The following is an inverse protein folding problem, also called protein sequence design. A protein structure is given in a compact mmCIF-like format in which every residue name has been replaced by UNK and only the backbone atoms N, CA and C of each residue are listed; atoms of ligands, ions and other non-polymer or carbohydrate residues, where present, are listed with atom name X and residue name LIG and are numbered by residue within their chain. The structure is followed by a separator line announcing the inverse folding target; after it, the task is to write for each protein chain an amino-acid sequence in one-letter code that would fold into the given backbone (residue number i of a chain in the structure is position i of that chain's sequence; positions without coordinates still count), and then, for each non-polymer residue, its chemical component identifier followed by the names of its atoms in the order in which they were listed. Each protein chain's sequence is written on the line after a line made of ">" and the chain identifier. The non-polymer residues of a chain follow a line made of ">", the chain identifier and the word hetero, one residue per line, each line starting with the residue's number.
data_IF_595995316920
#
_entry.id   IF_595995316920
#
_cell.length_a   1.000
_cell.length_b   1.000
_cell.length_c   1.000
_cell.angle_alpha   90.00
_cell.angle_beta   90.00
_cell.angle_gamma   90.00
#
_symmetry.space_group_name_H-M   'P 1'
#
loop_
_entity.id
_entity.type
_entity.pdbx_description
1 polymer ?
#
# COMPACT_ATOMS: atom_id res chain seq x y z
N UNK A 1 -11.77 6.87 -22.90
CA UNK A 1 -11.33 6.16 -23.24
C UNK A 1 -10.07 5.92 -22.64
N UNK A 2 -9.62 5.16 -21.58
CA UNK A 2 -8.18 5.23 -20.92
C UNK A 2 -7.35 4.19 -21.34
N UNK A 3 -5.81 4.30 -21.11
CA UNK A 3 -5.65 2.57 -21.11
C UNK A 3 -5.53 2.08 -19.99
N UNK A 4 -5.42 0.63 -19.82
CA UNK A 4 -4.60 -0.03 -18.78
C UNK A 4 -4.06 -0.85 -18.62
N UNK A 5 -2.85 -0.57 -17.89
CA UNK A 5 -1.33 -1.36 -18.03
C UNK A 5 -1.58 -2.30 -16.46
N UNK A 6 -1.18 -3.72 -16.70
CA UNK A 6 -0.94 -4.81 -15.27
C UNK A 6 0.51 -5.26 -15.26
N UNK A 7 0.51 -4.75 -13.48
CA UNK A 7 2.01 -5.40 -13.45
C UNK A 7 1.85 -6.31 -12.06
N UNK A 8 2.25 -7.51 -12.31
CA UNK A 8 2.94 -8.63 -11.50
C UNK A 8 3.72 -8.21 -10.85
N UNK A 9 3.56 -8.16 -9.62
CA UNK A 9 4.56 -7.58 -8.22
C UNK A 9 5.57 -8.42 -8.29
N UNK A 10 5.51 -9.54 -7.98
CA UNK A 10 6.51 -10.62 -8.02
C UNK A 10 7.66 -10.18 -9.37
N UNK A 11 7.18 -9.78 -10.43
CA UNK A 11 7.93 -9.93 -11.17
C UNK A 11 8.21 -8.15 -12.00
N UNK A 12 8.15 -7.40 -11.09
CA UNK A 12 7.81 -6.18 -11.44
C UNK A 12 9.48 -5.72 -11.54
N UNK A 13 9.16 -4.28 -12.47
CA UNK A 13 10.63 -3.73 -12.96
C UNK A 13 11.01 -2.97 -11.84
N UNK A 14 12.04 -2.52 -11.59
CA UNK A 14 12.88 -1.88 -10.59
C UNK A 14 12.33 -0.70 -10.79
N UNK A 15 12.30 -0.01 -11.45
CA UNK A 15 11.55 1.35 -11.91
C UNK A 15 10.10 1.34 -11.18
N UNK A 16 9.38 0.31 -10.61
CA UNK A 16 7.56 0.48 -10.51
C UNK A 16 7.37 1.52 -9.06
N UNK A 17 8.42 1.77 -8.32
CA UNK A 17 7.86 2.97 -7.71
C UNK A 17 7.79 4.26 -8.35
N UNK A 18 8.47 4.50 -9.24
CA UNK A 18 8.65 5.80 -10.32
C UNK A 18 7.54 5.86 -11.08
N UNK A 19 7.01 4.71 -11.79
CA UNK A 19 6.04 4.13 -12.54
C UNK A 19 4.66 4.88 -11.58
N UNK A 20 4.74 4.31 -10.31
CA UNK A 20 3.37 4.91 -9.52
C UNK A 20 3.15 6.02 -9.41
N UNK A 21 4.42 6.67 -8.54
CA UNK A 21 4.26 7.94 -8.52
C UNK A 21 3.99 9.12 -9.76
N UNK A 22 4.71 8.79 -10.76
CA UNK A 22 3.99 9.25 -12.35
C UNK A 22 2.70 9.38 -12.35
N UNK A 23 2.05 8.13 -12.12
CA UNK A 23 0.84 7.52 -12.25
C UNK A 23 -0.37 8.23 -11.38
N UNK A 24 -0.08 8.21 -10.14
CA UNK A 24 -0.78 9.21 -9.09
C UNK A 24 -0.24 10.85 -9.33
N UNK A 25 0.48 11.13 -9.79
CA UNK A 25 1.00 12.73 -10.12
C UNK A 25 -0.25 13.10 -11.59
N UNK A 26 -0.33 12.22 -12.53
CA UNK A 26 -0.94 12.36 -13.55
C UNK A 26 -2.86 12.27 -13.28
N UNK A 27 -3.09 11.90 -11.93
CA UNK A 27 -4.19 11.32 -11.68
C UNK A 27 -4.90 10.44 -12.60
N UNK A 28 -4.27 8.74 -12.63
CA UNK A 28 -4.06 7.78 -13.25
C UNK A 28 -4.60 7.13 -11.28
N UNK A 29 -5.53 6.12 -11.63
CA UNK A 29 -6.50 5.56 -11.03
C UNK A 29 -5.40 4.13 -11.06
N UNK A 30 -5.05 3.54 -9.94
CA UNK A 30 -4.47 2.18 -9.45
C UNK A 30 -4.95 1.50 -8.58
N UNK A 31 -5.57 0.43 -8.83
CA UNK A 31 -5.86 -0.53 -7.76
C UNK A 31 -4.21 -1.55 -8.19
N UNK A 32 -4.82 -2.45 -6.47
CA UNK A 32 -3.89 -4.05 -6.46
C UNK A 32 -5.18 -4.93 -5.74
N UNK A 33 -4.83 -6.42 -6.13
CA UNK A 33 -5.20 -7.12 -5.21
C UNK A 33 -4.18 -8.06 -4.58
N UNK A 34 -4.86 -8.93 -3.60
CA UNK A 34 -4.12 -9.85 -3.29
C UNK A 34 -4.90 -11.75 -3.41
N UNK A 35 -3.49 -12.11 -4.38
CA UNK A 35 -3.86 -13.47 -5.15
C UNK A 35 -4.76 -14.23 -4.15
N UNK A 36 -5.22 -15.39 -4.36
CA UNK A 36 -6.23 -16.50 -3.36
C UNK A 36 -5.22 -17.49 -3.92
N UNK A 37 -4.27 -17.91 -3.31
CA UNK A 37 -3.43 -19.43 -2.78
C UNK A 37 -4.30 -20.34 -3.19
N UNK A 38 -5.49 -20.52 -2.47
CA UNK A 38 -6.51 -22.03 -2.18
C UNK A 38 -7.89 -20.98 -2.48
N UNK A 39 -8.54 -22.08 -2.86
CA UNK A 39 -10.02 -21.76 -2.99
C UNK A 39 -10.79 -21.84 -1.58
N UNK A 40 -10.46 -22.05 -0.53
CA UNK A 40 -10.76 -22.03 0.84
C UNK A 40 -10.46 -20.91 1.51
N UNK A 41 -9.46 -20.03 0.53
CA UNK A 41 -8.89 -18.82 1.68
C UNK A 41 -9.72 -17.44 0.55
N UNK A 42 -11.30 -17.40 0.13
CA UNK A 42 -11.44 -16.38 -0.68
C UNK A 42 -12.57 -15.58 0.24
N UNK A 43 -11.73 -14.22 -0.04
CA UNK A 43 -11.91 -13.53 1.11
C UNK A 43 -11.43 -13.74 2.95
N UNK A 44 -10.83 -14.93 2.80
CA UNK A 44 -10.11 -14.92 3.68
C UNK A 44 -8.54 -13.89 4.58
N UNK A 45 -9.27 -13.03 5.62
CA UNK A 45 -8.40 -12.13 6.63
C UNK A 45 -7.42 -12.77 6.73
N UNK A 46 -6.50 -12.24 6.54
CA UNK A 46 -4.80 -12.66 7.07
C UNK A 46 -4.63 -11.96 8.06
N UNK A 47 -3.61 -12.96 9.18
CA UNK A 47 -3.22 -12.11 10.39
C UNK A 47 -2.85 -10.87 10.20
N UNK A 48 -2.60 -10.26 9.36
CA UNK A 48 -2.11 -8.91 9.18
C UNK A 48 -3.10 -7.90 8.71
N UNK A 49 -4.43 -8.36 9.14
CA UNK A 49 -5.94 -7.55 8.51
C UNK A 49 -5.64 -7.28 7.30
N UNK A 50 -5.82 -8.00 6.31
CA UNK A 50 -5.50 -8.05 4.53
C UNK A 50 -6.41 -8.86 3.69
N UNK A 51 -7.36 -8.43 2.85
CA UNK A 51 -8.08 -9.45 2.62
C UNK A 51 -7.80 -9.93 1.32
N UNK A 52 -7.58 -11.49 1.38
CA UNK A 52 -7.06 -11.94 -0.09
C UNK A 52 -8.60 -11.93 -1.43
N UNK A 53 -8.06 -12.07 -2.21
CA UNK A 53 -9.40 -11.19 -3.61
C UNK A 53 -9.94 -10.48 -3.80
N UNK A 54 -9.51 -9.11 -2.85
CA UNK A 54 -10.20 -8.12 -3.03
C UNK A 54 -9.26 -7.32 -3.32
N UNK A 55 -10.15 -6.17 -4.37
CA UNK A 55 -9.28 -5.07 -4.88
C UNK A 55 -9.20 -4.00 -3.96
N UNK A 56 -7.78 -3.53 -3.87
CA UNK A 56 -7.42 -1.92 -3.41
C UNK A 56 -7.46 -1.24 -3.73
N UNK A 57 -7.38 0.33 -3.55
CA UNK A 57 -6.95 1.41 -4.08
C UNK A 57 -5.80 2.02 -3.83
N UNK A 58 -4.55 1.69 -4.84
CA UNK A 58 -3.27 3.04 -4.85
C UNK A 58 -3.61 3.77 -5.00
N UNK A 59 -3.42 4.94 -3.26
CA UNK A 59 -3.86 6.17 -3.34
C UNK A 59 -2.31 7.04 -2.95
N UNK A 60 -1.34 7.07 -2.91
CA UNK A 60 0.13 7.85 -2.20
C UNK A 60 1.40 6.76 -2.56
N UNK A 61 2.10 6.98 -2.82
CA UNK A 61 3.38 6.73 -2.66
C UNK A 61 4.66 8.22 -1.90
N UNK A 62 5.31 7.87 -0.52
CA UNK A 62 6.16 8.76 -0.35
C UNK A 62 6.98 8.32 0.18
N UNK A 63 8.51 8.57 0.35
CA UNK A 63 9.50 8.11 0.59
C UNK A 63 9.73 8.87 1.97
N UNK A 64 10.54 8.38 3.33
CA UNK A 64 10.33 8.83 4.20
C UNK A 64 11.70 9.02 4.84
N UNK A 65 12.64 9.40 5.75
CA UNK A 65 13.55 9.11 6.44
C UNK A 65 13.72 8.15 7.35
N UNK A 66 13.31 6.78 7.38
CA UNK A 66 13.44 6.01 9.17
C UNK A 66 14.82 5.45 9.31
N UNK A 67 15.22 6.15 10.38
CA UNK A 67 16.76 6.25 10.95
C UNK A 67 17.70 6.59 10.09
N UNK A 68 17.73 6.74 9.38
CA UNK A 68 18.91 7.85 8.52
C UNK A 68 18.90 6.69 6.58
N UNK A 69 17.67 6.03 6.96
CA UNK A 69 18.02 4.85 5.60
C UNK A 69 16.17 5.66 5.07
N UNK A 70 16.68 5.84 3.70
CA UNK A 70 15.65 6.43 2.31
C UNK A 70 14.46 4.98 2.88
N UNK A 71 13.20 4.98 3.57
CA UNK A 71 12.24 4.11 3.56
C UNK A 71 10.63 4.34 2.16
N UNK A 72 10.47 3.54 1.63
CA UNK A 72 9.34 3.46 0.61
C UNK A 72 8.24 3.17 1.56
N UNK A 73 7.24 4.06 1.34
CA UNK A 73 5.94 3.88 1.52
C UNK A 73 4.98 3.97 0.99
N UNK A 74 3.77 2.88 0.69
CA UNK A 74 3.03 3.01 -0.38
C UNK A 74 1.37 3.11 0.42
N UNK A 75 0.66 4.02 0.34
CA UNK A 75 -1.22 4.51 0.51
C UNK A 75 -2.32 3.10 0.43
N UNK A 76 -2.49 2.43 0.57
CA UNK A 76 -3.91 1.48 -0.25
C UNK A 76 -4.57 1.91 1.16
N UNK A 77 -5.88 1.89 0.26
CA UNK A 77 -7.06 2.29 0.44
C UNK A 77 -8.03 0.82 -0.04
N UNK A 78 -8.56 0.64 1.05
CA UNK A 78 -10.06 -0.75 1.24
C UNK A 78 -11.39 0.27 1.34
N UNK A 79 -11.96 -0.24 -0.05
CA UNK A 79 -12.59 0.69 -0.74
C UNK A 79 -14.45 -0.26 0.93
N UNK A 80 -14.14 -1.18 1.62
CA UNK A 80 -14.94 -1.45 2.26
C UNK A 80 -15.02 -0.34 3.83
N UNK A 81 -13.52 0.37 3.53
CA UNK A 81 -13.94 1.11 4.68
C UNK A 81 -13.59 0.23 5.85
N UNK A 82 -12.87 -1.05 6.36
CA UNK A 82 -12.81 -1.58 7.08
C UNK A 82 -11.65 -2.36 7.10
N UNK A 83 -11.12 -3.20 8.68
CA UNK A 83 -10.52 -4.45 8.54
C UNK A 83 -8.86 -3.64 7.41
N UNK A 84 -8.29 -2.55 8.58
CA UNK A 84 -7.18 -1.75 8.43
C UNK A 84 -6.01 -2.89 8.78
N UNK A 85 -4.98 -2.68 8.17
CA UNK A 85 -3.22 -3.42 8.45
C UNK A 85 -2.58 -2.98 9.96
N UNK A 86 -2.51 -4.36 10.33
CA UNK A 86 -1.77 -3.72 11.58
C UNK A 86 -0.68 -4.34 11.91
N UNK A 87 0.29 -4.12 10.36
CA UNK A 87 1.76 -4.33 10.34
C UNK A 87 2.68 -3.04 10.58
N UNK A 88 3.73 -2.82 10.10
CA UNK A 88 4.61 -1.79 9.93
C UNK A 88 4.27 -0.65 9.00
N UNK A 89 3.58 0.81 10.04
CA UNK A 89 3.41 1.79 9.37
C UNK A 89 1.98 2.06 9.49
N UNK A 90 1.39 0.86 10.25
CA UNK A 90 -0.19 0.99 10.48
C UNK A 90 -0.59 2.16 11.65
N UNK A 91 -1.75 2.68 11.82
CA UNK A 91 -1.95 3.99 12.29
C UNK A 91 -1.26 3.77 13.68
N UNK A 92 -1.39 2.79 14.26
CA UNK A 92 -0.50 2.38 15.57
C UNK A 92 0.57 2.14 15.93
N UNK A 93 1.50 1.73 14.50
CA UNK A 93 3.10 1.56 14.50
C UNK A 93 3.32 2.48 15.06
N UNK A 94 4.78 2.06 15.92
CA UNK A 94 5.85 2.75 16.27
C UNK A 94 6.65 3.40 15.80
N UNK A 95 6.96 2.97 14.13
CA UNK A 95 8.09 3.63 13.15
C UNK A 95 7.37 4.97 12.98
N UNK A 96 6.35 5.40 13.14
CA UNK A 96 5.96 6.71 12.84
C UNK A 96 6.78 7.79 14.38
N UNK A 97 6.94 7.05 14.96
CA UNK A 97 7.89 7.68 16.19
C UNK A 97 9.07 7.96 15.61
N UNK A 98 9.75 7.55 14.57
CA UNK A 98 10.98 7.41 14.15
C UNK A 98 11.64 7.69 12.67
N UNK A 99 10.39 8.93 12.02
CA UNK A 99 10.64 9.41 11.32
C UNK A 99 10.46 10.83 11.48
N UNK A 100 10.92 11.98 10.55
CA UNK A 100 10.54 13.46 10.77
C UNK A 100 9.36 13.74 11.35
N UNK A 101 9.01 14.82 12.15
CA UNK A 101 7.54 14.74 12.97
C UNK A 101 6.55 15.67 11.88
N UNK A 102 7.68 16.21 10.72
CA UNK A 102 6.91 16.95 9.61
C UNK A 102 6.31 16.05 8.54
N UNK A 103 6.78 15.16 7.98
CA UNK A 103 6.42 13.90 7.67
C UNK A 103 5.38 13.20 7.98
N UNK A 104 5.93 12.41 9.54
CA UNK A 104 4.54 12.15 10.30
C UNK A 104 3.31 13.07 10.28
N UNK A 105 3.23 13.78 10.69
CA UNK A 105 2.35 15.29 10.20
C UNK A 105 1.58 14.56 9.12
N UNK A 106 2.33 15.07 7.68
CA UNK A 106 1.67 15.36 6.59
C UNK A 106 0.88 13.23 6.36
N UNK A 107 1.84 12.72 6.61
CA UNK A 107 1.51 11.23 5.80
C UNK A 107 0.56 10.53 7.29
N UNK A 108 0.39 11.16 8.39
CA UNK A 108 -0.31 10.49 9.58
C UNK A 108 -1.50 11.28 10.11
N UNK A 109 -1.87 12.50 9.29
CA UNK A 109 -3.21 13.93 9.34
C UNK A 109 -4.27 13.44 9.14
N UNK A 110 -4.44 12.21 8.09
CA UNK A 110 -5.69 12.14 7.38
C UNK A 110 -6.04 10.37 7.89
N UNK A 111 -5.80 9.86 9.49
CA UNK A 111 -7.02 8.88 9.41
C UNK A 111 -7.89 8.81 8.83
N UNK A 112 -8.44 8.48 7.49
CA UNK A 112 -9.71 7.98 7.03
C UNK A 112 -9.54 6.59 7.08
N UNK A 113 -11.46 5.79 7.30
CA UNK A 113 -11.41 4.33 7.69
C UNK A 113 -11.09 3.87 6.23
N UNK A 114 -10.51 2.92 6.63
CA UNK A 114 -9.72 1.87 5.46
C UNK A 114 -8.47 2.81 4.69
N UNK A 115 -7.82 3.70 5.07
CA UNK A 115 -6.67 3.70 4.57
C UNK A 115 -5.70 3.83 5.48
N UNK A 116 -4.81 3.15 4.56
CA UNK A 116 -3.08 3.10 5.54
C UNK A 116 -2.45 2.82 4.82
N UNK A 117 -0.78 3.09 5.57
CA UNK A 117 0.34 3.10 4.88
C UNK A 117 0.98 1.62 5.02
N UNK A 118 1.76 0.89 4.47
CA UNK A 118 2.80 -0.03 4.76
C UNK A 118 3.98 0.45 4.37
N UNK A 119 5.10 -0.41 4.22
CA UNK A 119 6.18 -0.48 3.83
C UNK A 119 6.19 -0.57 2.30
N UNK A 120 7.02 -0.83 0.81
CA UNK A 120 6.52 -0.93 -0.40
C UNK A 120 7.09 -2.22 -0.51
N UNK A 121 8.17 -2.88 0.38
CA UNK A 121 8.41 -4.04 0.23
C UNK A 121 7.62 -4.97 0.74
N UNK A 122 6.67 -5.17 2.15
CA UNK A 122 5.80 -5.76 2.36
C UNK A 122 4.39 -5.82 1.41
N UNK A 123 4.42 -4.97 0.81
CA UNK A 123 3.19 -4.43 -0.42
C UNK A 123 3.72 -5.66 -1.62
N UNK A 124 4.88 -5.88 -1.96
CA UNK A 124 5.17 -6.43 -2.98
C UNK A 124 5.04 -8.16 -2.70
N UNK A 125 4.95 -8.43 -1.45
CA UNK A 125 4.99 -10.33 -0.99
C UNK A 125 3.74 -10.27 -0.86
N UNK A 126 2.10 -9.97 -0.89
CA UNK A 126 1.10 -10.60 -0.79
C UNK A 126 0.27 -9.82 -1.89
N UNK A 127 0.58 -9.00 -2.36
CA UNK A 127 0.04 -8.22 -3.55
C UNK A 127 0.26 -8.64 -4.84
N UNK A 128 -0.51 -9.23 -5.29
CA UNK A 128 -0.52 -8.86 -7.24
C UNK A 128 -1.88 -9.37 -7.89
N UNK A 129 -1.84 -8.81 -9.06
CA UNK A 129 -1.53 -7.92 -9.92
C UNK A 129 -1.80 -6.36 -9.37
N UNK A 130 -0.94 -5.41 -9.70
CA UNK A 130 -1.46 -4.18 -9.37
C UNK A 130 -1.72 -3.53 -11.00
#
# INVERSE_FOLDING_TARGET
>A
GGVSEMYELRSAPRDLPRIITKALERGSLLGCSIDITSAFDMEAVTFKKLVKGHAYSVTGLKEVDFRGNTERLIRIRNPWGQVEWTGAWSDNSSEWNQIDPSDREELNCKKEKGKFWMSFQEFNRPFSPL
#
